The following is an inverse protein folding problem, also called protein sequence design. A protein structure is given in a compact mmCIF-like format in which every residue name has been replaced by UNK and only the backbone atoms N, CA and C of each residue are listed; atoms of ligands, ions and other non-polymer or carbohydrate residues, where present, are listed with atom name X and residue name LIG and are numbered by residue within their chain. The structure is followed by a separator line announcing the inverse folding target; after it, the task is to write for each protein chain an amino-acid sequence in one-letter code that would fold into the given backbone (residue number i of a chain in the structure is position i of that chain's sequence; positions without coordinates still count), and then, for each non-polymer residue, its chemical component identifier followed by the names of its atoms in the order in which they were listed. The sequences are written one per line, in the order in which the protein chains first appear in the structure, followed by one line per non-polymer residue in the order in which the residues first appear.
data_IF_972793978208
#
_entry.id   IF_972793978208
#
_cell.length_a   1.000
_cell.length_b   1.000
_cell.length_c   1.000
_cell.angle_alpha   90.00
_cell.angle_beta   90.00
_cell.angle_gamma   90.00
#
_symmetry.space_group_name_H-M   'P 1'
#
loop_
_entity.id
_entity.type
_entity.pdbx_description
1 polymer ?
#
# COMPACT_ATOMS: atom_id res chain seq x y z
N UNK A 1 -8.61 -3.23 -0.16
CA UNK A 1 -7.96 -4.24 -1.24
C UNK A 1 -7.10 -3.48 -1.67
N UNK A 2 -6.10 -3.42 -1.41
CA UNK A 2 -4.93 -2.69 -2.16
C UNK A 2 -4.17 -2.97 -3.40
N UNK A 3 -3.37 -2.52 -4.57
CA UNK A 3 -2.45 -3.29 -5.49
C UNK A 3 -1.06 -2.53 -5.38
N UNK A 4 0.00 -2.67 -4.86
CA UNK A 4 1.41 -2.83 -5.17
C UNK A 4 2.41 -4.16 -6.48
N UNK A 5 2.90 -3.48 -7.04
CA UNK A 5 3.75 -4.40 -7.72
C UNK A 5 5.11 -4.15 -8.14
N UNK A 6 5.59 -5.14 -7.81
CA UNK A 6 7.42 -4.57 -8.06
C UNK A 6 8.17 -5.64 -8.72
N UNK A 7 8.69 -4.49 -10.15
CA UNK A 7 9.48 -5.59 -11.23
C UNK A 7 10.56 -5.62 -10.80
N UNK A 8 10.99 -7.02 -10.24
CA UNK A 8 12.39 -7.35 -9.96
C UNK A 8 13.48 -6.90 -10.72
N UNK A 9 13.09 -7.15 -12.65
CA UNK A 9 14.07 -7.22 -13.68
C UNK A 9 14.33 -5.62 -13.67
N UNK A 10 13.17 -4.24 -13.68
CA UNK A 10 13.39 -3.25 -13.77
C UNK A 10 13.43 -2.14 -12.61
N UNK A 11 13.46 -2.93 -11.66
CA UNK A 11 14.26 -2.06 -10.29
C UNK A 11 12.51 -0.80 -10.20
N UNK A 12 11.17 -1.63 -10.33
CA UNK A 12 9.93 -0.20 -10.91
C UNK A 12 8.88 -0.94 -10.24
N UNK A 13 8.45 -0.18 -9.01
CA UNK A 13 7.17 -0.23 -8.04
C UNK A 13 6.32 0.58 -8.92
N UNK A 14 5.31 0.02 -8.60
CA UNK A 14 3.86 0.68 -9.34
C UNK A 14 2.94 0.47 -7.68
N UNK A 15 2.09 1.16 -7.67
CA UNK A 15 0.80 1.10 -6.37
C UNK A 15 -0.37 2.21 -6.91
N UNK A 16 -1.59 1.38 -6.14
CA UNK A 16 -2.60 2.33 -6.47
C UNK A 16 -2.97 3.49 -5.33
N UNK A 17 -3.73 4.52 -5.42
CA UNK A 17 -3.90 5.63 -4.29
C UNK A 17 -5.07 5.61 -3.45
N UNK A 18 -5.97 4.22 -3.92
CA UNK A 18 -6.85 4.41 -3.13
C UNK A 18 -7.04 4.01 -1.68
N UNK A 19 -7.88 4.81 -0.25
CA UNK A 19 -7.25 4.31 0.55
C UNK A 19 -9.14 4.47 1.20
N UNK A 20 -9.26 2.92 2.05
CA UNK A 20 -10.60 2.19 2.21
C UNK A 20 -11.23 2.18 3.53
N UNK A 21 -12.29 1.90 4.43
CA UNK A 21 -12.35 1.64 5.16
C UNK A 21 -13.89 0.84 4.95
N UNK A 22 -14.07 -0.01 5.79
CA UNK A 22 -15.64 -1.39 5.70
C UNK A 22 -16.51 -0.44 7.01
N UNK A 23 -17.57 -0.56 6.15
CA UNK A 23 -18.25 0.37 7.34
C UNK A 23 -19.84 -0.69 7.32
N UNK A 24 -20.67 -0.91 8.43
CA UNK A 24 -21.48 -2.04 8.43
C UNK A 24 -22.99 -0.69 9.01
N UNK A 25 -23.73 -0.32 7.59
CA UNK A 25 -24.77 0.80 7.42
C UNK A 25 -26.06 0.31 7.85
N UNK A 26 -27.11 0.80 8.51
CA UNK A 26 -28.46 0.31 8.37
C UNK A 26 -29.14 -0.98 7.05
N UNK A 27 -28.67 -0.35 6.19
CA UNK A 27 -28.92 -1.09 5.18
C UNK A 27 -27.69 -2.00 4.44
N UNK A 28 -26.84 -2.54 4.87
CA UNK A 28 -25.88 -3.16 4.65
C UNK A 28 -24.25 -2.77 4.51
N UNK A 29 -23.61 -3.74 4.15
CA UNK A 29 -21.91 -3.45 4.41
C UNK A 29 -22.07 -2.51 3.36
N UNK A 30 -20.76 -1.82 3.73
CA UNK A 30 -20.29 -0.61 2.47
C UNK A 30 -18.73 -0.16 2.40
N UNK A 31 -18.50 -0.13 1.39
CA UNK A 31 -16.55 0.05 1.52
C UNK A 31 -16.83 1.96 1.76
N UNK A 32 -16.82 2.61 2.61
CA UNK A 32 -16.31 3.60 2.04
C UNK A 32 -14.64 3.96 1.12
N UNK A 33 -14.31 4.53 0.72
CA UNK A 33 -13.18 5.09 -0.07
C UNK A 33 -12.77 6.28 -0.51
N UNK A 34 -11.65 6.58 -0.52
CA UNK A 34 -10.99 7.97 -1.35
C UNK A 34 -9.71 7.65 -1.95
N UNK A 35 -9.93 7.83 -3.42
CA UNK A 35 -8.65 7.78 -4.08
C UNK A 35 -7.40 9.42 -3.83
N UNK A 36 -6.75 8.84 -4.54
CA UNK A 36 -5.49 10.26 -4.76
C UNK A 36 -5.23 11.26 -3.42
N UNK A 37 -5.29 10.87 -2.56
CA UNK A 37 -5.70 11.46 -1.40
C UNK A 37 -4.36 12.01 -0.57
N UNK A 38 -2.90 12.06 -1.44
CA UNK A 38 -1.40 12.25 -1.50
C UNK A 38 -0.77 11.19 -0.48
N UNK A 39 -1.47 10.49 0.37
CA UNK A 39 -0.53 9.81 1.05
C UNK A 39 -0.26 8.72 0.13
N UNK A 40 1.11 8.62 -0.45
CA UNK A 40 1.13 7.44 -1.44
C UNK A 40 1.99 6.13 -0.25
N UNK A 41 1.61 5.05 -0.73
CA UNK A 41 1.72 3.60 -0.33
C UNK A 41 3.12 3.67 -0.51
N UNK A 42 4.32 3.94 -1.69
CA UNK A 42 5.39 4.08 -1.40
C UNK A 42 6.57 5.28 -1.20
N UNK A 43 7.43 4.70 -0.58
CA UNK A 43 8.37 6.12 -0.03
C UNK A 43 10.23 5.39 -0.50
N UNK A 44 10.65 6.24 -1.19
CA UNK A 44 11.78 6.11 -1.59
C UNK A 44 13.01 7.40 -0.73
N UNK A 45 14.24 6.93 -0.52
CA UNK A 45 15.10 7.53 0.00
C UNK A 45 16.41 6.86 -1.11
N UNK A 46 17.29 7.42 -1.01
CA UNK A 46 18.61 7.01 -2.06
C UNK A 46 19.42 5.81 -1.68
N UNK A 47 19.34 5.10 -0.45
CA UNK A 47 19.25 3.57 -0.21
C UNK A 47 18.70 2.52 -0.63
N UNK A 48 17.30 2.95 -1.23
CA UNK A 48 16.28 2.18 -1.21
C UNK A 48 15.18 2.88 -1.08
N UNK A 49 13.61 1.99 -1.26
CA UNK A 49 12.34 1.88 -1.00
C UNK A 49 11.78 0.99 0.08
N UNK A 50 10.70 1.68 0.49
CA UNK A 50 9.98 0.44 1.15
C UNK A 50 8.05 0.72 0.93
N UNK A 51 7.91 -0.10 0.56
CA UNK A 51 6.20 -0.38 0.22
C UNK A 51 5.14 -0.91 1.00
N UNK A 52 4.61 -0.51 1.74
CA UNK A 52 3.15 -0.46 2.49
C UNK A 52 1.83 -0.37 2.16
N UNK A 53 1.25 -1.63 2.87
CA UNK A 53 0.00 -2.00 2.65
C UNK A 53 -0.62 -2.19 4.00
N UNK A 54 -1.71 -1.70 4.23
CA UNK A 54 -2.34 -2.15 6.02
C UNK A 54 -2.88 -1.07 6.81
N UNK A 55 -2.95 -0.48 8.26
CA UNK A 55 -3.29 0.53 8.63
C UNK A 55 -2.78 1.75 8.48
N UNK A 56 -3.31 3.02 7.92
CA UNK A 56 -2.51 4.04 7.61
C UNK A 56 -2.07 4.39 8.79
N UNK A 57 -2.36 4.87 9.73
CA UNK A 57 -1.44 5.51 11.06
C UNK A 57 -0.19 4.68 11.43
N UNK A 58 0.06 3.35 11.61
CA UNK A 58 0.85 2.66 11.18
C UNK A 58 2.00 2.89 10.30
N UNK A 59 1.48 3.36 8.96
CA UNK A 59 2.23 3.23 7.79
C UNK A 59 2.54 4.88 8.33
N UNK A 60 1.92 5.55 8.32
CA UNK A 60 2.42 7.07 8.89
C UNK A 60 3.61 7.00 9.71
N UNK A 61 3.88 6.46 10.60
CA UNK A 61 4.83 6.34 11.62
C UNK A 61 5.99 5.55 11.21
N UNK A 62 5.42 5.03 10.12
CA UNK A 62 6.77 4.16 9.44
C UNK A 62 7.37 4.61 8.04
N UNK A 63 6.38 5.62 7.78
CA UNK A 63 6.85 6.48 6.74
C UNK A 63 7.68 7.95 7.31
N UNK A 64 7.60 8.17 8.33
CA UNK A 64 8.06 9.54 9.18
C UNK A 64 9.50 8.64 10.03
N UNK A 65 9.87 7.84 9.62
CA UNK A 65 10.78 7.05 10.43
C UNK A 65 11.86 7.03 9.27
N UNK A 66 10.84 6.51 8.21
CA UNK A 66 11.96 5.94 7.04
C UNK A 66 12.53 7.37 6.79
N UNK A 67 11.62 8.67 6.63
CA UNK A 67 11.91 10.12 5.83
C UNK A 67 12.58 10.52 7.03
N UNK A 68 12.99 10.17 8.54
CA UNK A 68 13.66 11.22 9.10
C UNK A 68 15.64 11.43 9.10
N UNK A 69 15.30 12.48 9.19
CA UNK A 69 16.89 12.97 8.59
C UNK A 69 17.54 13.64 10.27
N UNK A 70 18.53 12.74 10.98
CA UNK A 70 19.62 12.01 10.40
C UNK A 70 18.11 10.57 10.66
N UNK A 71 18.55 9.52 9.50
CA UNK A 71 18.06 8.42 9.42
C UNK A 71 18.94 7.44 10.17
N UNK A 72 17.76 7.17 11.06
CA UNK A 72 18.01 5.78 12.02
C UNK A 72 17.43 4.59 12.33
N UNK A 73 18.53 3.79 11.75
CA UNK A 73 17.46 2.43 11.37
C UNK A 73 17.19 1.75 13.02
N UNK A 74 17.16 2.45 14.20
CA UNK A 74 17.38 2.16 15.39
C UNK A 74 16.37 2.40 16.03
N UNK A 75 15.44 3.52 15.35
CA UNK A 75 14.55 4.16 15.98
C UNK A 75 13.17 3.81 15.11
N UNK A 76 13.20 2.75 15.10
CA UNK A 76 12.42 2.08 14.24
C UNK A 76 11.06 2.34 15.32
N UNK A 77 9.53 2.97 14.64
CA UNK A 77 8.44 2.75 15.85
C UNK A 77 8.05 1.73 15.92
N UNK A 78 6.89 1.99 17.28
CA UNK A 78 5.75 0.39 17.44
C UNK A 78 4.92 0.40 15.95
N UNK A 79 5.09 -0.59 15.29
CA UNK A 79 4.04 -0.89 14.77
C UNK A 79 2.63 -1.86 14.99
N UNK A 80 2.77 -1.92 16.18
CA UNK A 80 1.22 -2.51 17.15
C UNK A 80 0.40 -1.25 17.27
N UNK A 81 -0.65 -1.45 17.16
CA UNK A 81 -1.72 -1.08 18.04
C UNK A 81 -2.87 -1.66 18.63
N UNK A 82 -3.12 -2.33 19.84
CA UNK A 82 -3.84 -2.97 20.84
C UNK A 82 -3.65 -3.94 20.28
N UNK A 83 -1.88 -4.61 20.46
CA UNK A 83 -1.49 -5.57 19.98
C UNK A 83 -1.97 -6.43 18.50
N UNK A 84 -2.34 -5.79 17.38
CA UNK A 84 -2.47 -6.06 16.32
C UNK A 84 -1.80 -5.16 15.31
N UNK A 85 -0.84 -6.22 15.05
CA UNK A 85 -0.22 -5.29 13.43
C UNK A 85 -0.49 -5.85 12.39
N UNK A 86 -0.87 -4.83 11.23
CA UNK A 86 -2.13 -4.83 10.31
C UNK A 86 -1.55 -4.69 8.96
N UNK A 87 0.18 -4.23 9.06
CA UNK A 87 1.35 -3.37 7.97
C UNK A 87 1.54 -4.67 7.37
N UNK A 88 2.36 -5.13 5.83
CA UNK A 88 2.70 -5.46 4.78
C UNK A 88 3.63 -4.59 4.60
N UNK A 89 5.08 -5.10 4.57
CA UNK A 89 5.87 -4.47 4.32
C UNK A 89 6.64 -5.26 3.58
N UNK A 90 7.38 -4.73 2.63
CA UNK A 90 8.35 -4.98 1.51
C UNK A 90 9.36 -3.52 1.33
N UNK A 91 10.88 -4.21 1.77
CA UNK A 91 11.82 -3.20 1.69
C UNK A 91 12.86 -3.58 0.34
N UNK A 92 13.46 -2.19 -0.30
CA UNK A 92 14.34 -2.67 -1.63
C UNK A 92 15.19 -2.18 -1.65
N UNK A 93 16.31 -2.10 -1.65
CA UNK A 93 17.80 -1.25 -1.47
C UNK A 93 17.80 -0.57 -2.96
N UNK A 94 18.82 0.73 -3.06
CA UNK A 94 18.98 1.43 -4.58
C UNK A 94 19.45 0.31 -5.68
N UNK A 95 20.07 -1.08 -5.01
CA UNK A 95 20.71 -1.98 -6.17
C UNK A 95 19.27 -2.65 -6.79
N UNK A 96 18.31 -2.49 -5.86
CA UNK A 96 17.46 -3.60 -6.75
C UNK A 96 17.11 -5.15 -5.97
N UNK A 97 18.24 -5.28 -4.66
CA UNK A 97 18.00 -6.03 -3.64
C UNK A 97 16.78 -6.11 -3.00
N UNK A 98 15.64 -7.11 -2.44
CA UNK A 98 14.75 -7.35 -2.10
C UNK A 98 15.39 -7.92 -0.51
N UNK A 99 15.68 -6.87 0.49
CA UNK A 99 16.48 -6.88 1.48
C UNK A 99 15.43 -7.30 2.70
N UNK A 100 13.87 -6.97 2.79
CA UNK A 100 12.55 -7.54 3.77
C UNK A 100 11.60 -7.44 3.14
N UNK A 101 11.14 -8.54 3.67
CA UNK A 101 9.31 -8.91 3.16
C UNK A 101 8.85 -9.04 4.37
N UNK A 102 7.24 -8.58 4.97
CA UNK A 102 6.84 -9.34 5.44
C UNK A 102 4.99 -9.07 4.69
N UNK A 103 4.48 -10.19 5.31
CA UNK A 103 2.83 -10.03 4.95
C UNK A 103 2.74 -11.03 3.65
N UNK A 104 1.55 -10.97 3.34
CA UNK A 104 0.86 -11.88 1.70
C UNK A 104 1.74 -11.21 0.61
N UNK A 105 2.52 -12.35 -0.24
CA UNK A 105 2.90 -11.90 -1.18
C UNK A 105 2.73 -12.62 -2.36
N UNK A 106 2.82 -12.40 -3.52
CA UNK A 106 2.65 -13.62 -4.93
C UNK A 106 4.01 -13.02 -5.90
N UNK A 107 4.64 -14.32 -5.43
CA UNK A 107 5.76 -13.51 -6.60
C UNK A 107 5.66 -14.33 -8.09
N UNK A 108 6.34 -13.85 -9.31
CA UNK A 108 6.19 -14.61 -10.36
C UNK A 108 8.14 -14.77 -10.40
N UNK A 109 7.94 -16.17 -10.36
CA UNK A 109 9.03 -16.55 -10.78
C UNK A 109 9.69 -17.26 -11.81
N UNK A 110 10.93 -17.40 -12.14
CA UNK A 110 11.16 -18.18 -13.75
C UNK A 110 11.05 -19.29 -13.88
N UNK A 111 10.22 -20.08 -14.44
CA UNK A 111 10.13 -21.31 -14.82
C UNK A 111 11.76 -22.16 -14.83
N UNK A 112 12.34 -21.37 -15.28
CA UNK A 112 13.68 -22.41 -15.55
C UNK A 112 14.46 -22.02 -14.61
N UNK A 113 14.54 -20.98 -13.85
CA UNK A 113 15.56 -21.17 -12.44
C UNK A 113 14.62 -20.35 -11.15
N UNK A 114 14.31 -21.25 -10.68
CA UNK A 114 13.03 -21.14 -9.28
C UNK A 114 14.48 -19.95 -8.27
N UNK A 115 15.53 -19.85 -8.49
CA UNK A 115 16.29 -18.07 -7.68
C UNK A 115 15.79 -16.81 -8.47
N UNK A 116 15.28 -17.10 -10.00
CA UNK A 116 14.85 -15.55 -10.54
C UNK A 116 13.56 -15.28 -10.23
N UNK A 117 13.65 -13.89 -9.53
CA UNK A 117 11.90 -13.65 -9.42
C UNK A 117 11.89 -12.18 -10.51
N UNK A 118 10.76 -12.28 -11.11
CA UNK A 118 10.92 -11.29 -12.16
C UNK A 118 9.99 -9.96 -11.44
N UNK A 119 9.23 -10.46 -10.85
CA UNK A 119 7.88 -9.42 -10.12
C UNK A 119 7.25 -10.18 -8.72
N UNK A 120 7.11 -9.14 -7.88
CA UNK A 120 6.05 -9.36 -6.66
C UNK A 120 5.08 -8.29 -6.43
N UNK A 121 4.12 -8.92 -5.81
CA UNK A 121 2.72 -8.40 -6.30
C UNK A 121 2.37 -8.50 -4.61
N UNK A 122 1.52 -7.52 -4.26
CA UNK A 122 1.14 -7.32 -2.67
C UNK A 122 0.00 -6.46 -2.78
N UNK A 123 -0.45 -6.84 -1.66
CA UNK A 123 -2.37 -6.40 -1.55
C UNK A 123 -3.39 -7.67 -2.45
N UNK A 124 -4.33 -7.26 -2.17
CA UNK A 124 -5.42 -8.01 -2.54
C UNK A 124 -5.57 -7.92 -4.29
N UNK A 125 -5.39 -7.39 -5.03
CA UNK A 125 -5.15 -6.69 -5.98
C UNK A 125 -4.09 -7.66 -6.81
N UNK A 126 -3.35 -8.29 -6.14
CA UNK A 126 -2.03 -9.17 -6.56
C UNK A 126 -1.94 -10.09 -7.35
N UNK A 127 -3.64 -10.90 -7.51
CA UNK A 127 -3.39 -11.97 -8.26
C UNK A 127 -3.61 -11.08 -10.16
N UNK A 128 -4.42 -10.33 -10.11
CA UNK A 128 -4.98 -9.80 -11.23
C UNK A 128 -3.95 -8.75 -11.70
N UNK A 129 -3.16 -8.17 -10.65
CA UNK A 129 -1.71 -7.65 -11.24
C UNK A 129 -0.73 -8.42 -11.85
N UNK A 130 -0.98 -9.51 -10.94
CA UNK A 130 0.08 -11.01 -11.45
C UNK A 130 0.15 -11.39 -12.69
N UNK A 131 -1.32 -11.89 -13.16
CA UNK A 131 -2.01 -12.09 -14.04
C UNK A 131 -1.52 -11.62 -15.58
N UNK A 132 -1.74 -10.15 -15.26
CA UNK A 132 -2.03 -8.93 -16.10
C UNK A 132 -0.15 -8.91 -16.46
N UNK A 133 0.77 -8.99 -15.41
CA UNK A 133 2.01 -8.67 -15.69
C UNK A 133 2.43 -9.70 -16.84
N UNK A 134 2.03 -10.80 -16.46
CA UNK A 134 2.60 -12.01 -17.06
C UNK A 134 2.24 -12.14 -18.76
N UNK A 135 1.17 -10.99 -18.93
CA UNK A 135 1.15 -10.91 -20.71
C UNK A 135 1.62 -9.55 -20.74
N UNK A 136 2.03 -8.75 -20.01
CA UNK A 136 2.74 -7.23 -20.60
C UNK A 136 3.79 -6.99 -19.92
N UNK A 137 4.55 -7.48 -19.01
CA UNK A 137 5.85 -7.72 -18.47
C UNK A 137 5.71 -5.85 -18.08
N UNK A 138 4.57 -5.33 -17.54
CA UNK A 138 4.69 -3.96 -17.35
C UNK A 138 4.00 -3.80 -15.67
N UNK A 139 4.63 -3.60 -14.79
CA UNK A 139 3.95 -3.35 -13.26
C UNK A 139 3.01 -2.02 -13.14
N UNK A 140 3.20 -1.17 -13.75
CA UNK A 140 1.93 0.03 -14.08
C UNK A 140 0.89 -0.39 -14.91
N UNK A 141 0.63 -0.70 -15.82
CA UNK A 141 -0.36 -1.66 -16.54
C UNK A 141 -0.75 -2.55 -15.62
N UNK A 142 0.18 -3.52 -14.82
CA UNK A 142 -0.26 -4.16 -13.87
C UNK A 142 -1.60 -3.85 -12.94
N UNK A 143 -0.73 -2.58 -12.22
CA UNK A 143 -1.75 -1.95 -11.20
C UNK A 143 -3.52 -1.33 -12.38
N UNK A 144 -2.90 -0.96 -13.15
CA UNK A 144 -3.94 -0.21 -13.69
C UNK A 144 -5.06 -1.37 -14.05
N UNK A 145 -5.01 -2.45 -14.87
CA UNK A 145 -6.01 -3.12 -14.65
C UNK A 145 -6.38 -4.09 -13.59
N UNK A 146 -5.63 -4.32 -12.03
CA UNK A 146 -5.87 -5.12 -11.47
C UNK A 146 -7.15 -4.20 -10.64
N UNK A 147 -7.02 -2.72 -10.47
CA UNK A 147 -7.88 -1.48 -10.18
C UNK A 147 -9.65 -1.85 -11.21
N UNK A 148 -9.53 -2.26 -12.10
CA UNK A 148 -10.61 -2.69 -13.18
C UNK A 148 -11.64 -3.98 -12.27
N UNK A 149 -10.99 -4.91 -11.28
CA UNK A 149 -11.46 -6.23 -10.81
C UNK A 149 -11.39 -6.21 -9.14
N UNK A 150 -10.13 -5.58 -8.73
CA UNK A 150 -10.25 -5.14 -6.98
C UNK A 150 -11.05 -4.27 -6.50
N UNK A 151 -12.30 -3.77 -6.08
CA UNK A 151 -13.41 -2.65 -5.49
C UNK A 151 -12.48 -1.75 -4.85
N UNK A 152 -11.34 -2.29 -4.43
CA UNK A 152 -10.32 -1.51 -2.89
C UNK A 152 -9.09 -1.06 -3.68
N UNK A 153 -9.09 -1.12 -5.20
CA UNK A 153 -7.54 -0.43 -5.60
C UNK A 153 -8.45 0.06 -6.55
N UNK A 154 -7.56 1.47 -6.41
CA UNK A 154 -8.79 2.89 -7.37
C UNK A 154 -7.35 4.19 -7.65
N UNK A 155 -7.74 5.23 -8.69
CA UNK A 155 -6.54 5.90 -8.32
C UNK A 155 -5.81 6.07 -9.33
N UNK A 156 -4.98 7.49 -9.41
CA UNK A 156 -4.05 7.09 -9.99
C UNK A 156 -2.87 5.76 -9.91
N UNK A 157 -2.11 5.74 -11.01
CA UNK A 157 -0.99 4.56 -10.60
C UNK A 157 0.53 5.23 -10.25
N UNK A 158 1.05 5.12 -8.89
CA UNK A 158 1.80 6.02 -8.54
C UNK A 158 3.20 4.98 -8.87
N UNK A 159 4.34 4.99 -9.56
CA UNK A 159 4.96 4.63 -9.24
C UNK A 159 6.69 5.52 -8.88
N UNK A 160 8.07 4.29 -8.76
CA UNK A 160 8.99 4.79 -9.09
C UNK A 160 9.69 3.81 -8.96
N UNK A 161 11.19 3.89 -10.20
CA UNK A 161 12.14 3.57 -10.16
C UNK A 161 13.15 3.59 -9.07
N UNK A 162 13.30 2.14 -8.28
CA UNK A 162 13.78 2.27 -6.84
C UNK A 162 15.49 2.54 -7.46
N UNK A 163 16.10 2.68 -8.19
CA UNK A 163 17.81 2.79 -8.24
C UNK A 163 17.63 4.36 -8.69
N UNK A 164 16.90 5.08 -9.52
CA UNK A 164 17.20 6.15 -9.89
C UNK A 164 16.01 7.58 -8.77
N UNK A 165 15.59 6.66 -8.48
CA UNK A 165 13.99 7.60 -7.97
C UNK A 165 13.38 8.39 -8.77
N UNK A 166 13.03 8.11 -10.06
CA UNK A 166 12.20 8.60 -10.87
C UNK A 166 11.00 7.99 -10.69
N UNK A 167 10.34 8.82 -10.96
CA UNK A 167 8.82 8.53 -10.34
C UNK A 167 7.62 9.68 -10.73
N UNK A 168 6.26 9.39 -9.84
CA UNK A 168 5.45 10.38 -9.71
C UNK A 168 4.98 10.57 -8.37
N UNK A 169 5.73 10.66 -7.48
CA UNK A 169 5.40 10.39 -6.13
C UNK A 169 5.60 11.65 -5.43
N UNK A 170 5.35 12.99 -6.48
CA UNK A 170 5.91 14.46 -6.00
C UNK A 170 4.53 14.83 -5.05
N UNK A 171 3.60 14.57 -4.78
CA UNK A 171 2.18 14.94 -4.29
C UNK A 171 2.14 14.46 -3.24
N UNK A 172 3.44 13.66 -2.02
CA UNK A 172 3.26 12.88 -1.22
C UNK A 172 3.09 13.79 0.00
N UNK A 173 2.07 13.39 0.96
CA UNK A 173 1.37 13.78 2.17
C UNK A 173 0.94 12.91 3.15
N UNK A 174 2.36 12.65 3.60
CA UNK A 174 2.92 11.98 4.90
C UNK A 174 1.91 12.04 6.11
N UNK A 175 0.87 12.55 6.12
CA UNK A 175 0.02 12.84 6.99
C UNK A 175 -1.03 12.03 6.64
N UNK A 176 -2.08 10.74 7.38
CA UNK A 176 -3.15 10.12 7.71
C UNK A 176 -3.90 11.09 7.78
N UNK A 177 -3.88 12.42 8.46
CA UNK A 177 -5.51 12.87 8.51
C UNK A 177 -5.94 13.36 7.11
N UNK A 178 -4.65 13.48 6.07
CA UNK A 178 -4.74 13.71 4.59
C UNK A 178 -6.09 12.57 3.89
N UNK A 179 -5.85 11.67 4.30
CA UNK A 179 -7.04 10.54 3.60
C UNK A 179 -8.33 10.39 4.57
N UNK A 180 -8.12 11.05 6.08
CA UNK A 180 -9.64 11.06 6.59
C UNK A 180 -10.28 12.10 6.07
N UNK A 181 -9.65 13.56 5.91
CA UNK A 181 -10.37 14.58 4.89
C UNK A 181 -10.58 14.39 4.01
N UNK A 182 -9.89 13.37 2.76
CA UNK A 182 -10.71 12.92 1.57
C UNK A 182 -11.55 12.12 1.38
N UNK A 183 -11.78 11.20 2.32
CA UNK A 183 -13.35 10.57 2.92
C UNK A 183 -14.19 11.33 3.39
N UNK A 184 -14.33 12.40 4.28
CA UNK A 184 -15.33 13.65 4.40
C UNK A 184 -15.16 13.94 3.61
N UNK A 185 -14.28 14.53 2.66
CA UNK A 185 -15.15 15.60 1.77
C UNK A 185 -15.81 14.83 0.36
N UNK A 186 -15.22 14.11 -0.42
CA UNK A 186 -15.20 13.15 -1.46
C UNK A 186 -14.96 11.70 -1.51
N UNK A 187 -15.59 11.51 -0.11
CA UNK A 187 -15.26 9.70 0.09
C UNK A 187 -16.64 9.18 -1.01
N UNK A 188 -16.27 7.49 -1.57
CA UNK A 188 -17.83 7.38 -1.89
C UNK A 188 -18.09 6.30 -1.57
N UNK A 189 -18.72 6.07 -1.05
CA UNK A 189 -19.67 4.76 -0.43
C UNK A 189 -19.78 3.48 -1.92
N UNK A 190 -19.48 2.30 -1.44
CA UNK A 190 -19.54 1.23 -2.27
C UNK A 190 -20.30 0.22 -1.73
N UNK A 191 -21.17 -0.55 -2.50
CA UNK A 191 -21.83 -1.84 -2.51
C UNK A 191 -21.73 -2.82 -3.53
N UNK A 192 -20.99 -3.86 -2.52
CA UNK A 192 -20.99 -4.74 -3.91
C UNK A 192 -22.02 -6.28 -3.86
N UNK A 193 -22.32 -7.16 -4.38
CA UNK A 193 -23.12 -8.20 -4.31
C UNK A 193 -21.80 -9.13 -5.02
N UNK A 194 -21.33 -10.21 -4.99
CA UNK A 194 -20.17 -11.01 -5.52
C UNK A 194 -18.98 -10.87 -5.71
N UNK A 195 -18.20 -11.82 -6.52
CA UNK A 195 -16.59 -11.61 -6.41
C UNK A 195 -16.11 -10.27 -7.16
N UNK A 196 -16.72 -10.12 -7.88
CA UNK A 196 -16.23 -8.88 -9.20
C UNK A 196 -16.74 -7.88 -9.02
N UNK A 197 -16.16 -7.06 -9.01
CA UNK A 197 -17.09 -5.83 -8.18
C UNK A 197 -16.41 -4.25 -9.01
N UNK A 198 -15.62 -4.29 -9.71
CA UNK A 198 -15.47 -2.96 -10.74
C UNK A 198 -15.77 -2.66 -11.71
N UNK A 199 -16.73 -3.40 -12.23
CA UNK A 199 -17.84 -3.19 -13.68
C UNK A 199 -18.79 -3.96 -13.63
N UNK A 200 -19.86 -4.57 -12.49
CA UNK A 200 -20.22 -5.67 -12.58
C UNK A 200 -22.00 -4.54 -12.09
N UNK A 201 -23.05 -5.10 -12.54
CA UNK A 201 -24.33 -4.65 -12.76
C UNK A 201 -24.53 -4.50 -11.28
N UNK A 202 -23.59 -5.24 -10.43
CA UNK A 202 -23.81 -5.38 -8.82
C UNK A 202 -23.30 -4.74 -7.95
N UNK A 203 -22.62 -3.77 -8.64
CA UNK A 203 -21.91 -2.83 -7.53
C UNK A 203 -22.93 -1.03 -7.67
N UNK A 204 -23.45 -0.60 -6.33
CA UNK A 204 -23.77 0.19 -6.44
C UNK A 204 -23.12 1.40 -5.81
N UNK A 205 -22.71 2.87 -5.94
CA UNK A 205 -21.91 3.87 -5.34
C UNK A 205 -22.72 4.79 -5.14
N UNK A 206 -22.64 5.60 -4.35
CA UNK A 206 -23.04 6.53 -3.45
C UNK A 206 -21.89 8.16 -3.19
N UNK A 207 -21.86 8.83 -3.24
CA UNK A 207 -21.10 9.89 -3.06
C UNK A 207 -21.59 9.86 -1.09
N UNK A 208 -20.59 10.06 -0.18
CA UNK A 208 -20.87 10.02 1.08
C UNK A 208 -21.51 10.57 1.64
N UNK A 209 -21.52 12.11 1.38
CA UNK A 209 -22.70 13.50 1.67
C UNK A 209 -24.08 13.21 0.80
N UNK A 210 -24.51 12.41 -0.08
CA UNK A 210 -25.49 12.02 -0.20
C UNK A 210 -26.42 10.40 0.41
N UNK A 211 -25.49 9.65 1.16
CA UNK A 211 -26.11 8.94 2.35
C UNK A 211 -26.60 9.54 3.45
N UNK A 212 -28.40 9.22 3.57
CA UNK A 212 -28.63 9.51 5.03
C UNK A 212 -28.29 9.28 6.12
N UNK A 213 -26.87 8.01 6.11
CA UNK A 213 -25.87 8.49 7.74
C UNK A 213 -24.92 9.40 7.52
N UNK A 214 -24.87 10.16 6.51
CA UNK A 214 -23.71 10.96 6.27
C UNK A 214 -22.85 11.36 7.77
N UNK A 215 -23.89 12.47 8.75
CA UNK A 215 -23.48 13.03 9.78
C UNK A 215 -22.63 12.13 11.01
N UNK A 216 -23.39 10.81 10.81
CA UNK A 216 -22.69 10.01 11.97
C UNK A 216 -21.92 9.51 11.22
N UNK A 217 -21.39 8.94 10.06
CA UNK A 217 -20.41 8.45 9.69
C UNK A 217 -19.43 9.54 9.81
N UNK A 218 -19.45 10.44 8.98
CA UNK A 218 -18.69 12.03 9.40
C UNK A 218 -18.07 12.02 11.05
N UNK A 219 -19.55 11.29 11.71
CA UNK A 219 -18.52 11.73 13.32
C UNK A 219 -17.83 10.60 13.55
N UNK A 220 -17.90 9.28 12.78
CA UNK A 220 -17.11 8.13 13.33
C UNK A 220 -15.24 8.50 12.59
N UNK A 221 -15.50 8.66 11.55
CA UNK A 221 -14.37 9.28 11.05
C UNK A 221 -13.67 10.39 11.97
N UNK A 222 -14.00 11.59 12.55
CA UNK A 222 -13.67 12.78 13.12
C UNK A 222 -13.19 12.29 14.29
N UNK A 223 -13.82 11.05 15.23
CA UNK A 223 -13.44 10.47 16.59
C UNK A 223 -12.49 9.61 16.32
N UNK A 224 -12.34 8.90 15.18
CA UNK A 224 -10.67 7.96 14.86
C UNK A 224 -11.55 6.41 15.16
N UNK A 225 -12.79 6.45 15.38
CA UNK A 225 -13.41 5.00 15.72
C UNK A 225 -13.79 4.39 13.89
N UNK A 226 -13.70 5.20 12.91
CA UNK A 226 -13.40 4.51 11.97
C UNK A 226 -12.00 4.84 11.02
N UNK A 227 -11.37 3.57 10.74
CA UNK A 227 -9.57 4.17 10.18
C UNK A 227 -9.80 3.63 8.80
N UNK A 228 -8.91 4.74 8.33
CA UNK A 228 -8.86 3.87 6.94
C UNK A 228 -7.23 3.31 6.65
N UNK A 229 -7.62 1.68 5.98
CA UNK A 229 -6.63 0.56 5.65
C UNK A 229 -6.66 0.73 3.72
N UNK A 230 -5.33 0.33 3.58
CA UNK A 230 -5.20 -0.24 2.89
C UNK A 230 -4.52 -2.16 2.53
N UNK A 231 -6.02 -2.84 2.19
CA UNK A 231 -5.67 -4.16 2.59
C UNK A 231 -4.85 -5.25 2.08
N UNK A 232 -4.00 -5.97 2.79
CA UNK A 232 -3.09 -6.55 2.59
C UNK A 232 -3.16 -7.78 1.59
N UNK A 233 -4.21 -8.41 1.81
CA UNK A 233 -5.38 -9.50 0.42
C UNK A 233 -5.22 -10.90 1.15
N UNK A 234 -4.28 -10.66 2.28
CA UNK A 234 -4.75 -12.36 2.99
C UNK A 234 -4.86 -12.14 4.74
N UNK A 235 -4.71 -13.06 5.08
CA UNK A 235 -3.96 -12.87 6.90
C UNK A 235 -3.19 -11.64 7.58
N UNK A 236 -4.22 -11.41 8.39
CA UNK A 236 -2.83 -10.17 8.95
C UNK A 236 -1.41 -10.78 9.59
N UNK A 237 -0.34 -9.74 9.37
CA UNK A 237 0.89 -9.95 9.28
C UNK A 237 1.18 -10.29 10.89
N UNK A 238 2.20 -11.30 11.48
CA UNK A 238 2.62 -11.32 12.96
C UNK A 238 4.10 -10.75 12.56
N UNK A 239 3.77 -9.26 13.60
CA UNK A 239 5.24 -9.19 13.83
C UNK A 239 5.96 -9.32 15.20
N UNK A 240 6.85 -10.24 15.04
CA UNK A 240 7.18 -10.67 16.11
C UNK A 240 8.88 -9.91 16.31
N UNK A 241 9.47 -9.85 17.23
CA UNK A 241 10.94 -9.37 17.59
C UNK A 241 11.63 -9.90 16.88
N UNK A 242 12.27 -11.26 16.32
CA UNK A 242 12.93 -11.43 15.20
C UNK A 242 12.54 -10.83 14.04
N UNK A 243 10.65 -10.90 12.96
CA UNK A 243 10.87 -9.87 12.14
C UNK A 243 11.12 -8.52 12.52
N UNK A 244 11.13 -7.80 13.85
CA UNK A 244 11.48 -6.08 14.00
C UNK A 244 12.77 -5.99 13.33
N UNK A 245 13.76 -7.12 14.21
CA UNK A 245 15.17 -6.93 14.24
C UNK A 245 15.68 -7.26 12.72
N UNK A 246 14.83 -7.96 12.16
CA UNK A 246 15.21 -7.80 10.60
C UNK A 246 14.78 -6.91 9.24
N UNK A 247 13.70 -6.18 10.10
CA UNK A 247 13.28 -5.13 9.17
C UNK A 247 14.79 -3.80 9.37
N UNK A 248 15.04 -3.52 10.90
CA UNK A 248 16.26 -3.10 11.28
C UNK A 248 17.77 -3.24 10.70
N UNK A 249 17.52 -4.59 10.09
CA UNK A 249 18.82 -5.07 10.08
C UNK A 249 18.87 -4.56 8.22
N UNK A 250 17.88 -4.78 7.48
CA UNK A 250 17.63 -3.94 6.21
C UNK A 250 17.43 -3.14 6.13
N UNK A 251 16.90 -1.54 7.34
CA UNK A 251 17.11 -0.39 6.79
C UNK A 251 18.60 -0.26 7.19
N UNK A 252 19.48 -0.95 8.01
CA UNK A 252 21.27 -0.73 8.42
C UNK A 252 21.28 -0.63 7.19
N UNK A 253 21.56 -1.67 6.17
CA UNK A 253 22.29 -2.21 4.56
C UNK A 253 21.87 -0.76 3.84
N UNK A 254 20.65 -0.60 4.15
CA UNK A 254 19.96 1.06 3.65
C UNK A 254 20.95 2.44 3.68
N UNK A 255 21.17 2.64 5.42
CA UNK A 255 21.78 3.52 5.36
C UNK A 255 23.07 3.43 5.18
N UNK A 256 24.10 1.95 5.22
CA UNK A 256 24.99 1.74 4.53
C UNK A 256 25.29 2.51 2.82
N UNK A 257 24.30 1.84 2.43
CA UNK A 257 24.52 2.69 0.89
C UNK A 257 24.43 3.91 0.73
N UNK A 258 23.82 4.42 1.59
CA UNK A 258 23.66 6.42 1.44
C UNK A 258 24.88 6.78 1.53
N UNK A 259 25.76 5.99 2.85
CA UNK A 259 26.65 6.29 3.19
C UNK A 259 27.76 6.43 2.31
N UNK A 260 27.52 5.28 1.20
CA UNK A 260 28.77 4.63 0.39
C UNK A 260 28.65 6.09 -0.51
N UNK A 261 27.22 6.75 -1.20
CA UNK A 261 27.00 7.12 -2.08
C UNK A 261 27.01 8.52 -2.04
N UNK A 262 27.97 8.94 -1.00
CA UNK A 262 28.18 10.65 -0.37
C UNK A 262 29.78 10.49 -0.24
N UNK A 263 30.11 9.48 -0.39
CA UNK A 263 31.60 9.27 -0.52
C UNK A 263 32.50 9.07 -1.53
#
# INVERSE_FOLDING_TARGET
MTTTAYDCDKHLVASDTRWSANLTLLDGNYILFADDTGFNKIVHRAGGAIFCAGDGLTIEKLKQWWLAEPFDPEALPDLQQNNQFKVSVMLVSSTGERLFDAGPKHALVDPEDNNHIHAVFSGSGSPFAGHTFMQCGCVKTAVTIAKTFDPYSGGEVKFCNITTGDGNLQDENMDYNAIMVAMQQRGILMKYTGFYAANSENVSTIPLREHPEYDEITAQLLSGNVRAYAPTGSADVEWNSERIERLKSAARKVAELEESMKS
#
